data_IF_047039798497
#
_entry.id   IF_047039798497
#
_cell.length_a   1.000
_cell.length_b   1.000
_cell.length_c   1.000
_cell.angle_alpha   90.00
_cell.angle_beta   90.00
_cell.angle_gamma   90.00
#
_symmetry.space_group_name_H-M   'P 1'
#
loop_
_entity.id
_entity.type
_entity.pdbx_description
1 polymer ?
#
# COMPACT_ATOMS: atom_id res chain seq x y z
N UNK A 1 -20.86 17.39 -10.66
CA UNK A 1 -20.83 17.29 -10.13
C UNK A 1 -20.29 16.25 -10.16
N UNK A 2 -19.96 16.16 -10.35
CA UNK A 2 -19.06 15.02 -10.06
C UNK A 2 -17.82 14.84 -9.58
N UNK A 3 -17.26 15.24 -10.11
CA UNK A 3 -15.48 14.57 -10.15
C UNK A 3 -15.08 14.04 -9.26
N UNK A 4 -15.66 14.69 -8.10
CA UNK A 4 -15.46 13.74 -6.79
C UNK A 4 -15.80 12.70 -6.27
N UNK A 5 -16.52 12.17 -7.31
CA UNK A 5 -16.82 10.64 -7.34
C UNK A 5 -15.82 9.73 -7.12
N UNK A 6 -14.76 10.36 -7.88
CA UNK A 6 -13.81 9.55 -7.97
C UNK A 6 -12.88 9.32 -6.74
N UNK A 7 -13.12 10.29 -5.88
CA UNK A 7 -11.96 10.10 -4.71
C UNK A 7 -13.00 9.20 -3.69
N UNK A 8 -14.06 8.85 -3.89
CA UNK A 8 -14.84 7.96 -3.39
C UNK A 8 -14.80 6.92 -3.60
N UNK A 9 -14.88 6.73 -5.28
CA UNK A 9 -14.76 5.26 -5.20
C UNK A 9 -13.26 4.17 -5.15
N UNK A 10 -12.71 5.59 -4.47
CA UNK A 10 -11.14 4.80 -3.58
C UNK A 10 -11.25 4.72 -1.96
N UNK A 11 -12.17 4.79 -1.85
CA UNK A 11 -12.40 4.52 -0.23
C UNK A 11 -10.81 4.51 0.73
N UNK A 12 -10.43 5.29 1.37
CA UNK A 12 -9.14 4.98 1.91
C UNK A 12 -9.36 4.63 3.56
N UNK A 13 -9.06 3.81 3.84
CA UNK A 13 -8.45 3.26 5.29
C UNK A 13 -7.61 3.36 5.74
N UNK A 14 -7.02 4.06 6.98
CA UNK A 14 -5.84 4.17 8.02
C UNK A 14 -5.68 2.53 8.15
N UNK A 15 -4.60 2.14 8.00
CA UNK A 15 -3.86 1.21 8.30
C UNK A 15 -2.41 1.09 8.86
N UNK A 16 -1.88 0.83 9.83
CA UNK A 16 -0.89 0.85 10.47
C UNK A 16 -0.14 -0.01 11.07
N UNK A 17 0.48 -1.01 10.37
CA UNK A 17 1.54 -1.57 11.00
C UNK A 17 2.73 -2.31 9.76
N UNK A 18 3.75 -3.07 10.44
CA UNK A 18 5.02 -3.33 9.77
C UNK A 18 4.23 -3.86 8.60
N UNK A 19 5.16 -3.85 7.97
CA UNK A 19 5.38 -4.02 6.45
C UNK A 19 6.49 -4.32 5.49
N UNK A 20 6.84 -5.06 4.60
CA UNK A 20 8.08 -5.47 4.12
C UNK A 20 8.19 -4.59 2.59
N UNK A 21 9.21 -4.15 1.92
CA UNK A 21 8.64 -4.17 0.39
C UNK A 21 9.87 -4.38 -0.47
N UNK A 22 9.41 -5.62 -0.74
CA UNK A 22 11.05 -6.09 -2.00
C UNK A 22 10.62 -5.05 -3.03
N UNK A 23 12.60 -4.38 -3.19
CA UNK A 23 12.37 -3.87 -4.38
C UNK A 23 12.56 -4.56 -5.52
N UNK A 24 12.69 -3.81 -6.70
CA UNK A 24 13.01 -5.04 -7.96
C UNK A 24 14.12 -5.28 -8.46
N UNK A 25 15.57 -4.68 -7.37
CA UNK A 25 16.53 -5.71 -7.27
C UNK A 25 16.41 -6.92 -5.99
N UNK A 26 15.47 -7.36 -5.96
CA UNK A 26 15.08 -8.21 -4.36
C UNK A 26 15.36 -7.93 -3.36
N UNK A 27 16.16 -6.93 -3.06
CA UNK A 27 16.54 -6.44 -1.95
C UNK A 27 15.19 -6.38 -1.11
N UNK A 28 15.22 -6.22 0.00
CA UNK A 28 14.06 -6.13 1.30
C UNK A 28 14.24 -4.56 2.22
N UNK A 29 12.90 -3.94 1.89
CA UNK A 29 13.23 -2.96 3.16
C UNK A 29 12.14 -3.10 4.25
N UNK A 30 12.29 -2.60 5.35
CA UNK A 30 11.14 -2.32 6.51
C UNK A 30 10.56 -0.89 6.11
N UNK A 31 9.02 -1.14 6.41
CA UNK A 31 8.46 0.30 6.07
C UNK A 31 7.01 -0.23 7.28
N UNK A 32 6.43 1.23 7.42
CA UNK A 32 4.95 1.15 7.88
C UNK A 32 3.71 1.35 7.13
N UNK A 33 2.87 0.47 7.11
CA UNK A 33 2.08 0.98 6.62
C UNK A 33 1.27 2.41 7.18
N UNK A 34 0.16 3.22 6.16
CA UNK A 34 -0.10 4.14 6.36
C UNK A 34 -1.34 4.45 6.08
N UNK A 35 -2.35 4.04 4.69
CA UNK A 35 -3.68 3.64 4.34
C UNK A 35 -3.46 2.73 3.43
N UNK A 36 -4.77 2.28 2.56
CA UNK A 36 -5.08 1.31 2.14
C UNK A 36 -6.50 1.76 1.05
N UNK A 37 -6.40 1.33 0.25
CA UNK A 37 -7.80 1.48 -0.61
C UNK A 37 -7.74 0.13 -1.68
N UNK A 38 -9.09 0.16 -2.36
CA UNK A 38 -9.07 -1.15 -3.13
C UNK A 38 -7.45 -0.31 -4.30
N UNK A 39 -7.49 0.53 -4.58
CA UNK A 39 -6.32 1.15 -5.66
C UNK A 39 -5.71 1.19 -5.58
N UNK A 40 -4.91 1.67 -4.30
CA UNK A 40 -3.60 1.35 -3.94
C UNK A 40 -3.07 1.43 -2.18
N UNK A 41 -2.25 2.03 -1.90
CA UNK A 41 -2.02 1.78 -0.97
C UNK A 41 -0.63 3.44 -0.43
N UNK A 42 -0.82 3.74 1.11
CA UNK A 42 0.75 4.19 1.05
C UNK A 42 1.58 3.88 2.62
N UNK A 43 2.83 3.57 2.28
CA UNK A 43 3.53 3.19 3.41
C UNK A 43 4.35 4.59 3.76
N UNK A 44 5.43 4.25 4.81
CA UNK A 44 5.98 4.70 5.22
C UNK A 44 7.56 4.43 5.66
N UNK A 45 8.90 5.22 5.26
CA UNK A 45 9.82 4.44 4.82
C UNK A 45 11.34 5.54 4.76
N UNK A 46 12.16 4.73 5.42
CA UNK A 46 13.20 5.77 5.63
C UNK A 46 14.04 6.32 4.67
N UNK A 47 13.91 6.42 3.54
CA UNK A 47 14.39 6.45 2.17
C UNK A 47 13.33 6.91 1.23
N UNK A 48 13.54 7.55 0.26
CA UNK A 48 12.22 7.84 -1.19
C UNK A 48 13.03 6.37 -2.18
N UNK A 49 11.91 6.33 -2.50
CA UNK A 49 11.54 4.81 -3.53
C UNK A 49 11.65 5.67 -4.82
N UNK A 50 12.47 5.37 -5.87
CA UNK A 50 12.19 5.68 -7.62
C UNK A 50 10.65 5.60 -7.89
N UNK A 51 10.19 6.53 -8.39
CA UNK A 51 9.15 6.61 -9.47
C UNK A 51 8.73 5.34 -10.08
N UNK A 52 7.62 5.32 -10.67
CA UNK A 52 7.33 4.40 -11.50
C UNK A 52 7.67 2.95 -11.62
N UNK A 53 8.40 2.25 -10.60
CA UNK A 53 8.94 1.01 -10.75
C UNK A 53 7.97 0.29 -9.39
N UNK A 54 7.59 -1.01 -10.12
CA UNK A 54 7.22 -2.32 -9.39
C UNK A 54 7.55 -2.67 -8.55
N UNK A 55 6.48 -2.24 -7.01
CA UNK A 55 7.43 -3.22 -5.87
C UNK A 55 6.33 -4.38 -5.62
N UNK A 56 7.01 -5.21 -4.43
CA UNK A 56 6.34 -5.64 -3.52
C UNK A 56 5.80 -5.61 -2.30
N UNK A 57 4.83 -5.45 -1.47
CA UNK A 57 4.63 -4.72 -0.04
C UNK A 57 3.89 -6.13 0.34
N UNK A 58 4.56 -6.75 1.24
CA UNK A 58 4.05 -7.86 2.29
C UNK A 58 3.45 -7.00 3.32
N UNK A 59 2.19 -7.39 3.89
CA UNK A 59 1.80 -6.88 5.53
C UNK A 59 0.80 -7.79 5.77
N UNK A 60 1.21 -7.61 7.55
CA UNK A 60 0.10 -8.79 8.16
C UNK A 60 -1.57 -7.89 8.52
N UNK A 61 -2.70 -7.69 9.11
CA UNK A 61 -3.28 -7.12 9.12
C UNK A 61 -4.45 -8.06 9.96
N UNK A 62 -5.65 -7.31 10.81
CA UNK A 62 -6.52 -7.88 11.42
C UNK A 62 -7.57 -7.84 10.18
N UNK A 63 -8.58 -8.31 9.59
CA UNK A 63 -9.38 -8.83 9.31
C UNK A 63 -10.49 -8.77 10.09
N UNK A 64 -11.67 -8.97 10.94
CA UNK A 64 -12.73 -9.41 11.29
C UNK A 64 -12.31 -10.15 12.50
N UNK A 65 -10.89 -9.90 13.23
CA UNK A 65 -10.77 -10.55 14.44
C UNK A 65 -9.68 -11.69 13.89
N UNK A 66 -9.33 -11.52 12.60
CA UNK A 66 -8.17 -13.13 12.23
C UNK A 66 -7.26 -12.04 11.45
N UNK A 67 -6.17 -12.65 11.23
CA UNK A 67 -4.68 -11.94 10.51
C UNK A 67 -4.90 -12.63 9.31
N UNK A 68 -4.75 -11.78 8.38
CA UNK A 68 -4.92 -11.44 6.90
C UNK A 68 -3.63 -11.14 6.57
N UNK A 69 -3.21 -12.08 5.90
CA UNK A 69 -1.38 -11.75 5.18
C UNK A 69 -2.08 -11.29 3.76
N UNK A 70 -1.10 -10.06 3.14
CA UNK A 70 -1.33 -9.66 2.16
C UNK A 70 0.02 -9.32 1.85
N UNK A 71 0.20 -9.77 0.64
CA UNK A 71 1.40 -9.48 -0.36
C UNK A 71 0.95 -8.93 -1.74
N UNK A 72 0.95 -7.80 -2.21
CA UNK A 72 0.22 -6.99 -2.65
C UNK A 72 1.74 -6.27 -4.15
N UNK A 73 1.11 -6.55 -5.41
CA UNK A 73 2.12 -6.01 -6.35
C UNK A 73 1.72 -4.34 -6.31
N UNK A 74 2.57 -2.94 -6.21
CA UNK A 74 1.99 -2.16 -7.29
C UNK A 74 3.37 -0.75 -7.53
N UNK A 75 3.11 0.11 -7.91
CA UNK A 75 3.56 1.31 -8.60
C UNK A 75 3.82 2.05 -7.85
N UNK A 76 5.20 2.33 -8.02
CA UNK A 76 5.49 3.81 -6.69
C UNK A 76 4.98 4.92 -7.60
N UNK A 77 3.47 5.78 -7.43
CA UNK A 77 3.01 7.06 -8.28
C UNK A 77 3.32 8.36 -7.74
N UNK A 78 4.23 8.17 -6.36
CA UNK A 78 4.15 9.23 -5.37
C UNK A 78 4.79 8.89 -4.63
N UNK A 79 6.23 10.41 -3.96
CA UNK A 79 7.33 9.88 -2.95
C UNK A 79 7.03 11.26 -2.08
N UNK A 80 6.66 11.40 -0.67
CA UNK A 80 7.03 12.96 -0.11
C UNK A 80 7.23 12.84 1.01
N UNK A 81 8.16 13.86 1.19
CA UNK A 81 8.54 13.89 2.99
C UNK A 81 7.36 13.64 4.03
N UNK A 82 7.61 13.09 4.54
CA UNK A 82 6.68 12.76 5.82
C UNK A 82 7.07 13.24 7.50
N UNK A 83 7.48 15.26 7.38
CA UNK A 83 8.07 15.37 8.52
C UNK A 83 9.17 14.20 8.64
N UNK A 84 9.61 13.97 10.60
CA UNK A 84 10.40 13.67 11.12
C UNK A 84 10.30 11.87 10.37
N UNK A 85 9.08 11.23 9.64
CA UNK A 85 9.40 10.04 9.77
C UNK A 85 9.85 9.42 8.67
N UNK A 86 10.58 10.35 8.06
CA UNK A 86 10.93 9.80 6.49
C UNK A 86 10.27 10.29 5.48
N UNK A 87 10.37 9.20 4.31
CA UNK A 87 8.84 9.52 3.27
C UNK A 87 7.68 8.84 2.94
N UNK A 88 6.71 9.28 2.64
CA UNK A 88 5.27 8.52 2.04
C UNK A 88 5.44 8.10 0.94
N UNK A 89 5.18 7.24 0.80
CA UNK A 89 4.87 6.24 -0.70
C UNK A 89 3.92 6.09 -0.91
N UNK A 90 3.26 6.22 -2.28
CA UNK A 90 1.92 6.06 -2.28
C UNK A 90 1.79 4.91 -3.80
N UNK A 91 1.43 3.58 -3.71
CA UNK A 91 1.83 2.88 -4.43
C UNK A 91 0.04 2.54 -5.13
N UNK A 92 0.37 2.55 -6.64
CA UNK A 92 -1.05 2.42 -7.69
C UNK A 92 -1.10 0.49 -7.66
N UNK A 93 -2.22 -0.26 -6.85
CA UNK A 93 -1.69 -1.78 -7.14
C UNK A 93 -1.93 -2.26 -8.87
N UNK A 94 -1.17 -2.71 -9.15
CA UNK A 94 -0.81 -3.64 -10.24
C UNK A 94 -0.64 -4.99 -10.77
N UNK A 95 -1.14 -5.05 -11.62
CA UNK A 95 -0.68 -7.43 -11.50
C UNK A 95 -1.27 -7.90 -10.31
N UNK A 96 -2.46 -7.88 -9.84
CA UNK A 96 -2.44 -8.78 -8.49
C UNK A 96 -3.45 -9.74 -9.50
N UNK A 97 -3.43 -10.85 -8.63
CA UNK A 97 -4.57 -12.19 -9.17
C UNK A 97 -5.62 -11.88 -8.20
N UNK A 98 -6.61 -12.40 -7.94
CA UNK A 98 -8.12 -12.18 -7.81
C UNK A 98 -7.70 -12.64 -6.52
N UNK A 99 -6.89 -13.59 -5.91
CA UNK A 99 -6.90 -14.40 -4.18
C UNK A 99 -6.70 -12.72 -3.56
N UNK A 100 -5.23 -12.08 -4.03
CA UNK A 100 -5.30 -10.77 -3.34
C UNK A 100 -5.88 -10.09 -3.46
N UNK A 101 -6.49 -9.82 -4.42
CA UNK A 101 -7.79 -8.20 -4.60
C UNK A 101 -8.83 -8.56 -3.40
N UNK A 102 -8.99 -10.00 -3.84
CA UNK A 102 -9.89 -10.03 -2.33
C UNK A 102 -9.82 -10.12 -1.17
N UNK A 103 -8.66 -10.16 -0.66
CA UNK A 103 -8.05 -10.43 0.54
C UNK A 103 -8.22 -8.70 1.12
N UNK A 104 -7.42 -7.92 -0.15
CA UNK A 104 -7.73 -6.65 0.45
C UNK A 104 -9.02 -6.20 0.63
N UNK A 105 -9.89 -6.62 -0.26
CA UNK A 105 -11.85 -6.13 -0.40
C UNK A 105 -12.10 -6.71 1.39
N UNK A 106 -11.50 -7.53 1.58
CA UNK A 106 -12.28 -8.02 2.89
C UNK A 106 -11.42 -7.42 4.29
N UNK A 107 -10.15 -6.70 3.85
CA UNK A 107 -9.37 -6.02 4.92
C UNK A 107 -10.45 -4.52 4.81
N UNK A 108 -10.94 -4.44 3.74
CA UNK A 108 -11.32 -2.86 3.84
C UNK A 108 -13.14 -2.99 4.37
N UNK A 109 -13.36 -4.16 4.36
CA UNK A 109 -15.25 -4.06 4.25
C UNK A 109 -15.27 -3.91 6.11
#
# INVERSE_FOLDING_TARGET
>A
MLGQKDARAAARRILRCPARITLPAAATIMARTFDISMEGMSVVVDRPLPLHERYQVAFEALAAGRPLKINVSGRAVHCSLSGTEGFRVGFHFEKNDEATMKAIRQLLA
#
